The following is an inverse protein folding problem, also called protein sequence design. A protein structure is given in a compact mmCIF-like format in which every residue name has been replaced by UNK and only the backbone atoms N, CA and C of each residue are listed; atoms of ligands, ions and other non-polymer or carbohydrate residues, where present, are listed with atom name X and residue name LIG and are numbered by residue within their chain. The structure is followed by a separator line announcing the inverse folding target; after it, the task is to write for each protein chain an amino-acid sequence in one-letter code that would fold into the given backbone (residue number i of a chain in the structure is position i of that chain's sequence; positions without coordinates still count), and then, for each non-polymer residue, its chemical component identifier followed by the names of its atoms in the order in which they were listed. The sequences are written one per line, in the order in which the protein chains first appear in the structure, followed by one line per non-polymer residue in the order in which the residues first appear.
data_IF_835462241717
#
_entry.id   IF_835462241717
#
_cell.length_a   1.000
_cell.length_b   1.000
_cell.length_c   1.000
_cell.angle_alpha   90.00
_cell.angle_beta   90.00
_cell.angle_gamma   90.00
#
_symmetry.space_group_name_H-M   'P 1'
#
loop_
_entity.id
_entity.type
_entity.pdbx_description
1 polymer ?
#
# COMPACT_ATOMS: atom_id res chain seq x y z
N UNK A 1 1.79 1.33 1.26
CA UNK A 1 1.44 2.11 2.22
C UNK A 1 0.81 2.72 2.02
N UNK A 2 0.13 3.55 3.58
CA UNK A 2 -0.44 4.76 3.07
C UNK A 2 0.08 6.05 4.37
N UNK A 3 0.11 6.99 4.36
CA UNK A 3 0.37 8.05 5.85
C UNK A 3 -1.16 8.70 6.11
N UNK A 4 -1.24 8.13 7.24
CA UNK A 4 -2.52 8.35 7.97
C UNK A 4 -2.74 9.44 8.92
N UNK A 5 -3.35 10.46 9.11
CA UNK A 5 -3.43 11.40 10.13
C UNK A 5 -3.54 10.98 11.46
N UNK A 6 -2.08 10.91 12.34
CA UNK A 6 -2.24 10.21 13.42
C UNK A 6 -3.06 10.47 14.64
N UNK A 7 -4.35 11.78 14.56
CA UNK A 7 -5.13 12.45 15.45
C UNK A 7 -6.61 12.14 15.11
N UNK A 8 -7.69 12.22 16.09
CA UNK A 8 -8.93 12.59 15.99
C UNK A 8 -9.28 13.80 15.48
N UNK A 9 -8.91 14.49 15.61
CA UNK A 9 -9.35 15.85 15.40
C UNK A 9 -9.46 16.12 13.70
N UNK A 10 -11.02 16.12 13.65
CA UNK A 10 -11.11 16.83 11.74
C UNK A 10 -11.51 17.63 11.88
N UNK A 11 -11.01 19.04 11.88
CA UNK A 11 -11.39 20.34 11.15
C UNK A 11 -12.45 20.01 10.23
N UNK A 12 -13.59 20.69 10.39
CA UNK A 12 -14.50 20.96 8.78
C UNK A 12 -14.16 22.31 8.85
N UNK A 13 -13.84 22.88 6.91
CA UNK A 13 -14.33 24.26 6.61
C UNK A 13 -15.80 24.64 6.88
N UNK A 14 -16.19 25.69 7.61
CA UNK A 14 -17.54 26.08 7.92
C UNK A 14 -17.86 26.28 6.46
N UNK A 15 -17.25 27.27 5.61
CA UNK A 15 -17.64 27.04 4.52
C UNK A 15 -18.17 26.16 3.19
N UNK A 16 -17.31 25.64 2.93
CA UNK A 16 -16.97 24.26 1.99
C UNK A 16 -17.80 23.10 2.65
N UNK A 17 -17.41 23.24 3.93
CA UNK A 17 -17.68 21.79 4.58
C UNK A 17 -16.78 20.59 4.37
N UNK A 18 -15.89 20.92 3.51
CA UNK A 18 -14.76 19.95 3.31
C UNK A 18 -14.24 20.22 4.37
N UNK A 19 -13.39 18.41 4.49
CA UNK A 19 -12.18 18.27 6.00
C UNK A 19 -11.00 18.99 5.63
N UNK A 20 -10.56 20.00 6.12
CA UNK A 20 -9.58 20.40 6.83
C UNK A 20 -8.35 19.55 6.88
N UNK A 21 -7.71 18.92 6.50
CA UNK A 21 -6.39 18.27 6.93
C UNK A 21 -5.30 18.90 7.68
N UNK A 22 -5.89 19.51 9.13
CA UNK A 22 -5.07 20.46 9.50
C UNK A 22 -3.38 19.03 9.10
N UNK A 23 -2.54 20.35 9.80
CA UNK A 23 -0.92 19.50 9.48
C UNK A 23 -0.52 19.34 10.65
N UNK A 24 -1.49 18.35 10.73
CA UNK A 24 -1.18 17.62 12.49
C UNK A 24 -0.06 16.24 12.05
N UNK A 25 0.45 15.48 13.13
CA UNK A 25 1.37 14.34 13.73
C UNK A 25 0.13 13.29 12.50
N UNK A 26 1.15 12.60 11.19
CA UNK A 26 0.94 11.55 10.47
C UNK A 26 1.27 10.34 11.07
N UNK A 27 0.82 9.20 10.79
CA UNK A 27 1.38 8.04 11.01
C UNK A 27 1.11 6.94 9.91
N UNK A 28 2.25 5.79 9.64
CA UNK A 28 1.59 5.13 9.43
C UNK A 28 0.04 3.94 9.18
N UNK A 29 -0.35 4.14 8.23
CA UNK A 29 -1.72 2.92 8.49
C UNK A 29 -1.53 1.99 9.24
N UNK A 30 -2.07 1.54 10.36
CA UNK A 30 -1.71 0.45 11.14
C UNK A 30 -1.53 -1.35 10.22
N UNK A 31 -3.05 -1.10 9.64
CA UNK A 31 -3.26 -2.33 8.39
C UNK A 31 -2.03 -2.14 7.76
N UNK A 32 -1.54 -1.33 7.17
CA UNK A 32 -0.22 -1.82 6.34
C UNK A 32 1.11 -1.88 6.99
N UNK A 33 0.95 -1.83 8.44
CA UNK A 33 2.04 -2.62 9.40
C UNK A 33 2.18 -3.97 9.32
N UNK A 34 1.03 -4.62 9.46
CA UNK A 34 0.39 -6.06 9.08
C UNK A 34 0.76 -6.39 7.71
N UNK A 35 0.64 -5.93 6.91
CA UNK A 35 1.27 -6.13 5.50
C UNK A 35 2.35 -6.19 5.24
N UNK A 36 3.07 -5.06 5.43
CA UNK A 36 4.99 -5.02 5.88
C UNK A 36 5.18 -6.47 6.31
N UNK A 37 4.67 -6.49 7.45
CA UNK A 37 5.45 -7.95 8.68
C UNK A 37 5.12 -9.44 7.89
N UNK A 38 3.91 -9.22 7.33
CA UNK A 38 3.72 -10.30 6.42
C UNK A 38 4.57 -10.65 5.13
N UNK A 39 5.00 -9.39 4.49
CA UNK A 39 5.81 -9.37 3.44
C UNK A 39 7.31 -9.73 3.86
N UNK A 40 7.65 -9.53 5.36
CA UNK A 40 9.14 -9.22 5.43
C UNK A 40 9.19 -10.75 6.10
N UNK A 41 8.05 -11.91 6.84
CA UNK A 41 8.51 -13.27 6.71
C UNK A 41 8.37 -13.83 6.04
N UNK A 42 7.30 -13.44 4.68
CA UNK A 42 7.48 -14.43 3.47
C UNK A 42 9.22 -14.11 2.83
N UNK A 43 9.45 -12.84 2.80
CA UNK A 43 10.87 -12.78 2.31
C UNK A 43 12.00 -13.96 3.13
N UNK A 44 11.80 -13.79 4.49
CA UNK A 44 12.44 -14.76 5.39
C UNK A 44 12.47 -16.11 5.31
N UNK A 45 10.98 -16.34 4.64
CA UNK A 45 10.65 -17.94 4.70
C UNK A 45 11.00 -18.39 3.04
N UNK A 46 10.72 -17.66 1.71
CA UNK A 46 10.92 -18.31 0.47
C UNK A 46 12.08 -17.22 -0.26
N UNK A 47 12.78 -16.39 0.36
CA UNK A 47 13.70 -15.43 -0.46
C UNK A 47 12.77 -14.29 -0.81
N UNK A 48 13.68 -13.70 -1.96
CA UNK A 48 13.27 -12.48 -2.62
C UNK A 48 13.68 -11.12 -1.81
N UNK A 49 13.02 -10.16 -2.63
CA UNK A 49 12.81 -8.93 -1.67
C UNK A 49 11.40 -7.99 -1.45
N UNK A 50 11.70 -7.20 -0.73
CA UNK A 50 10.29 -6.24 -0.23
C UNK A 50 10.78 -5.09 -0.78
N UNK A 51 9.73 -4.32 -1.56
CA UNK A 51 9.64 -3.03 -2.39
C UNK A 51 8.60 -2.26 -1.60
N UNK A 52 8.42 -1.64 -0.70
CA UNK A 52 7.37 -0.53 -0.03
C UNK A 52 7.23 0.58 -0.93
N UNK A 53 5.77 0.84 -1.62
CA UNK A 53 5.43 1.65 -2.30
C UNK A 53 4.30 2.54 -1.49
N UNK A 54 4.20 3.80 -1.81
CA UNK A 54 2.81 4.60 -1.66
C UNK A 54 2.67 5.63 -2.56
N UNK A 55 1.34 6.04 -3.15
CA UNK A 55 0.84 7.75 -3.36
C UNK A 55 0.79 8.60 -2.68
N UNK A 56 1.86 9.54 -2.50
CA UNK A 56 1.58 10.50 -1.74
C UNK A 56 2.76 11.85 -1.82
N UNK A 57 2.59 12.81 -0.87
CA UNK A 57 3.42 13.93 -1.22
C UNK A 57 4.46 13.71 -0.89
N UNK A 58 5.54 14.34 -1.09
CA UNK A 58 7.02 14.22 -0.73
C UNK A 58 7.39 14.08 0.76
N UNK A 59 6.53 14.39 1.42
CA UNK A 59 6.75 14.19 3.06
C UNK A 59 6.34 12.47 3.80
N UNK A 60 5.84 12.13 2.58
CA UNK A 60 5.58 10.42 3.00
C UNK A 60 6.70 9.72 3.09
N UNK A 61 7.73 10.72 2.49
CA UNK A 61 9.05 9.71 2.45
C UNK A 61 9.56 9.10 4.30
N UNK A 62 9.09 10.03 5.30
CA UNK A 62 9.48 9.54 6.90
C UNK A 62 8.76 8.31 6.89
N UNK A 63 7.86 8.16 6.38
CA UNK A 63 6.96 6.72 6.21
C UNK A 63 8.03 5.67 5.85
N UNK A 64 8.66 5.82 4.51
CA UNK A 64 9.11 4.95 3.75
C UNK A 64 10.61 4.52 4.23
N UNK A 65 10.88 5.70 4.91
CA UNK A 65 12.73 5.42 6.06
C UNK A 65 11.69 4.55 7.19
N UNK A 66 10.69 4.75 8.19
CA UNK A 66 10.55 3.68 8.87
C UNK A 66 10.01 2.26 8.31
N UNK A 67 9.12 2.17 6.84
CA UNK A 67 9.49 0.67 6.82
C UNK A 67 11.25 0.06 6.56
N UNK A 68 12.46 1.03 5.93
CA UNK A 68 13.19 0.77 6.12
C UNK A 68 14.06 0.21 7.40
N UNK A 69 13.93 0.76 8.35
CA UNK A 69 14.22 0.33 9.63
C UNK A 69 13.36 -1.38 10.35
N UNK A 70 12.25 -1.19 9.72
CA UNK A 70 11.49 -2.65 9.69
C UNK A 70 12.71 -3.65 9.23
N UNK A 71 12.71 -3.26 8.13
CA UNK A 71 13.43 -4.20 7.13
C UNK A 71 13.22 -4.45 5.41
N UNK A 72 12.47 -3.39 4.96
CA UNK A 72 12.07 -3.36 3.86
C UNK A 72 13.54 -3.43 2.88
N UNK A 73 13.09 -3.73 1.64
CA UNK A 73 14.65 -3.67 0.79
C UNK A 73 14.59 -2.33 -0.07
N UNK A 74 13.70 -2.12 -0.55
CA UNK A 74 13.44 -1.04 -1.41
C UNK A 74 12.36 -0.21 -1.18
N UNK A 75 12.39 1.33 -1.44
CA UNK A 75 10.84 1.91 -1.37
C UNK A 75 11.12 3.32 -2.40
N UNK A 76 9.56 3.04 -3.01
CA UNK A 76 9.13 4.00 -3.68
C UNK A 76 8.10 5.18 -3.44
N UNK A 77 7.92 6.68 -4.02
CA UNK A 77 6.78 6.97 -3.63
C UNK A 77 6.72 7.49 -5.23
N UNK A 78 5.09 7.29 -5.51
CA UNK A 78 4.35 8.32 -6.48
C UNK A 78 4.49 9.49 -6.47
N UNK A 79 4.60 10.48 -6.41
CA UNK A 79 4.63 11.79 -6.18
C UNK A 79 4.45 12.72 -7.47
N UNK A 80 3.37 13.63 -7.53
CA UNK A 80 3.34 14.18 -8.76
C UNK A 80 1.98 14.85 -8.66
N UNK A 81 1.60 16.27 -9.07
CA UNK A 81 0.29 17.26 -8.58
C UNK A 81 -0.82 16.50 -9.62
N UNK A 82 -0.21 15.88 -10.01
CA UNK A 82 -1.34 14.90 -11.34
C UNK A 82 -2.28 14.14 -10.61
N UNK A 83 -1.74 13.37 -9.47
CA UNK A 83 -2.36 12.46 -8.74
C UNK A 83 -3.00 13.51 -7.39
N UNK A 84 -2.88 14.43 -7.28
CA UNK A 84 -3.30 14.76 -6.01
C UNK A 84 -5.26 14.95 -5.96
N UNK A 85 -5.54 14.80 -4.83
CA UNK A 85 -7.24 14.79 -5.49
C UNK A 85 -8.02 13.30 -5.71
N UNK A 86 -7.15 12.39 -6.14
CA UNK A 86 -7.95 10.86 -6.53
C UNK A 86 -8.18 10.34 -5.52
N UNK A 87 -9.65 9.90 -5.85
CA UNK A 87 -10.71 8.98 -5.27
C UNK A 87 -9.71 7.86 -5.49
N UNK A 88 -11.12 6.13 -5.00
CA UNK A 88 -10.68 4.77 -5.07
C UNK A 88 -9.89 4.58 -6.30
N UNK A 89 -10.89 5.13 -7.40
CA UNK A 89 -10.62 4.99 -9.02
C UNK A 89 -9.01 5.27 -9.71
N UNK A 90 -8.84 6.16 -9.13
CA UNK A 90 -7.75 7.51 -9.52
C UNK A 90 -6.60 6.50 -9.16
N UNK A 91 -6.90 6.62 -7.58
CA UNK A 91 -5.48 6.16 -6.71
C UNK A 91 -5.26 4.87 -7.05
N UNK A 92 -5.74 3.97 -7.26
CA UNK A 92 -5.73 2.27 -7.70
C UNK A 92 -4.89 2.08 -9.01
N UNK A 93 -5.75 2.97 -10.18
CA UNK A 93 -4.75 3.25 -11.53
C UNK A 93 -3.79 3.76 -11.26
N UNK A 94 -3.18 4.78 -10.32
CA UNK A 94 -2.30 5.40 -10.31
C UNK A 94 -1.21 4.11 -9.97
N UNK A 95 -1.54 3.62 -8.43
CA UNK A 95 -0.64 2.75 -8.09
C UNK A 95 -0.43 1.69 -8.84
N UNK A 96 -1.33 0.87 -10.09
CA UNK A 96 -0.78 -0.20 -10.55
C UNK A 96 -0.11 0.12 -11.65
N UNK A 97 -0.33 1.52 -12.22
CA UNK A 97 0.81 1.97 -13.04
C UNK A 97 2.37 2.36 -12.62
N UNK A 98 2.61 2.35 -11.22
CA UNK A 98 3.58 2.18 -10.27
C UNK A 98 4.33 1.30 -10.19
N UNK A 99 3.31 0.18 -9.62
CA UNK A 99 3.60 -1.24 -9.95
C UNK A 99 3.98 -1.77 -10.72
N UNK A 100 3.60 -1.57 -12.14
CA UNK A 100 3.87 -2.02 -13.69
C UNK A 100 5.65 -1.18 -13.79
N UNK A 101 5.61 -0.34 -13.50
CA UNK A 101 6.71 0.31 -14.03
C UNK A 101 7.97 0.15 -12.77
N UNK A 102 7.95 -0.63 -11.23
CA UNK A 102 8.44 -1.33 -11.04
C UNK A 102 8.76 -2.29 -11.49
N UNK A 103 7.82 -3.07 -12.04
CA UNK A 103 7.98 -4.38 -12.88
C UNK A 103 8.28 -5.52 -12.14
N UNK A 104 8.44 -6.74 -12.42
CA UNK A 104 9.25 -8.39 -11.94
C UNK A 104 8.29 -8.40 -10.27
N UNK A 105 6.96 -7.79 -10.14
CA UNK A 105 6.52 -8.41 -8.88
C UNK A 105 5.65 -9.73 -9.21
N UNK A 106 5.79 -10.67 -8.06
CA UNK A 106 5.25 -11.83 -7.97
C UNK A 106 4.16 -11.28 -7.24
N UNK A 107 4.09 -11.15 -5.77
CA UNK A 107 3.35 -10.88 -4.85
C UNK A 107 3.16 -9.14 -4.37
N UNK A 108 1.70 -9.06 -4.65
CA UNK A 108 1.03 -7.75 -3.98
C UNK A 108 0.64 -7.68 -2.42
N UNK A 109 1.40 -7.13 -1.34
CA UNK A 109 0.36 -7.29 -0.15
C UNK A 109 -0.17 -6.05 0.29
N UNK A 110 -1.35 -5.43 0.75
CA UNK A 110 -1.75 -4.58 1.17
C UNK A 110 -2.59 -4.33 2.11
N UNK A 111 -2.12 -3.27 3.12
CA UNK A 111 -3.41 -3.16 4.42
C UNK A 111 -5.02 -3.33 3.54
N UNK A 112 -6.02 -4.17 4.31
CA UNK A 112 -7.31 -4.57 4.09
C UNK A 112 -8.17 -2.94 3.73
N UNK A 113 -7.72 -2.24 4.79
CA UNK A 113 -8.36 -0.64 4.46
C UNK A 113 -7.55 0.12 5.15
N UNK A 114 -8.05 1.73 5.35
CA UNK A 114 -7.13 2.45 6.16
C UNK A 114 -7.98 3.27 7.12
N UNK A 115 -7.58 3.73 8.09
CA UNK A 115 -8.26 4.25 9.27
C UNK A 115 -8.88 5.97 8.75
N UNK A 116 -8.39 6.61 7.98
CA UNK A 116 -9.26 7.45 7.11
C UNK A 116 -10.10 7.69 6.41
N UNK A 117 -9.71 6.82 5.31
CA UNK A 117 -10.71 6.27 4.34
C UNK A 117 -11.86 5.52 4.70
N UNK A 118 -11.32 4.19 5.24
CA UNK A 118 -11.98 3.45 5.28
C UNK A 118 -12.69 2.21 4.30
N UNK A 119 -12.32 2.40 2.96
CA UNK A 119 -13.40 2.14 2.05
C UNK A 119 -12.99 0.53 1.61
N UNK A 120 -11.85 0.16 1.68
CA UNK A 120 -11.27 -1.22 1.64
C UNK A 120 -11.21 -1.67 0.02
N UNK A 121 -11.21 -0.57 -0.46
CA UNK A 121 -11.18 -0.76 -2.35
C UNK A 121 -10.50 -1.32 -2.69
N UNK A 122 -8.92 -0.15 -2.51
CA UNK A 122 -8.04 -0.18 -3.03
C UNK A 122 -7.37 -1.20 -3.73
N UNK A 123 -6.75 -2.30 -2.93
CA UNK A 123 -6.48 -3.02 -3.14
C UNK A 123 -6.92 -4.54 -4.41
N UNK A 124 -8.33 -4.54 -3.68
CA UNK A 124 -8.78 -5.50 -5.00
C UNK A 124 -8.92 -4.22 -6.40
N UNK A 125 -9.10 -3.51 -6.50
CA UNK A 125 -9.14 -2.59 -7.60
C UNK A 125 -7.42 -2.31 -8.13
N UNK A 126 -6.57 -2.45 -7.61
CA UNK A 126 -5.34 -2.96 -8.03
C UNK A 126 -5.16 -4.11 -8.56
N UNK A 127 -5.70 -4.65 -8.37
CA UNK A 127 -5.31 -6.57 -8.72
C UNK A 127 -6.23 -6.22 -10.02
N UNK A 128 -7.71 -6.17 -9.73
CA UNK A 128 -8.56 -5.62 -11.28
C UNK A 128 -7.58 -5.07 -12.53
N UNK A 129 -7.27 -3.99 -11.99
CA UNK A 129 -6.24 -3.27 -12.90
C UNK A 129 -4.90 -3.42 -13.56
N UNK A 130 -4.18 -4.88 -13.02
CA UNK A 130 -3.54 -5.23 -13.20
C UNK A 130 -3.96 -6.94 -13.90
N UNK A 131 -4.90 -7.04 -13.84
CA UNK A 131 -5.62 -8.34 -14.24
C UNK A 131 -4.88 -9.83 -13.41
N UNK A 132 -4.83 -9.62 -12.26
CA UNK A 132 -3.80 -10.44 -11.49
C UNK A 132 -5.42 -11.40 -10.50
N UNK A 133 -5.30 -12.49 -10.04
CA UNK A 133 -5.92 -12.80 -8.68
C UNK A 133 -5.55 -11.94 -7.20
N UNK A 134 -7.29 -11.96 -6.37
CA UNK A 134 -6.55 -10.98 -5.47
C UNK A 134 -7.80 -12.19 -4.31
N UNK A 135 -6.99 -12.07 -3.38
CA UNK A 135 -8.00 -12.32 -2.14
C UNK A 135 -7.49 -11.58 -0.96
N UNK A 136 -8.61 -12.12 0.07
CA UNK A 136 -9.07 -10.64 1.28
C UNK A 136 -8.48 -12.10 2.57
N UNK A 137 -7.57 -12.17 3.05
CA UNK A 137 -7.28 -13.55 3.34
C UNK A 137 -6.04 -13.10 4.71
N UNK A 138 -6.15 -14.41 5.31
CA UNK A 138 -4.44 -14.34 6.18
C UNK A 138 -3.65 -15.83 5.09
N UNK A 139 -2.71 -15.14 5.02
CA UNK A 139 -1.38 -16.14 4.55
C UNK A 139 -0.94 -17.21 5.28
N UNK A 140 -1.24 -18.26 5.39
CA UNK A 140 -0.90 -19.82 5.58
C UNK A 140 0.29 -20.44 5.10
N UNK A 141 0.75 -20.62 3.82
CA UNK A 141 2.30 -20.80 3.29
C UNK A 141 2.48 -20.35 2.24
N UNK A 142 3.65 -20.40 1.81
CA UNK A 142 4.19 -19.73 0.24
C UNK A 142 5.09 -20.54 0.03
N UNK A 143 5.18 -20.75 -1.73
CA UNK A 143 6.24 -21.33 -2.02
C UNK A 143 6.84 -20.59 -3.29
N UNK A 144 7.90 -21.15 -4.09
CA UNK A 144 8.31 -20.21 -5.41
C UNK A 144 7.34 -19.78 -6.55
N UNK A 145 6.11 -20.76 -6.65
CA UNK A 145 4.62 -20.58 -7.61
C UNK A 145 3.64 -19.95 -7.17
N UNK A 146 3.67 -20.47 -5.81
CA UNK A 146 2.12 -19.38 -5.22
C UNK A 146 1.90 -19.44 -3.30
N UNK A 147 0.96 -18.62 -3.39
CA UNK A 147 0.58 -18.34 -2.35
C UNK A 147 -0.53 -18.94 -1.51
N UNK A 148 -0.78 -19.84 -0.34
CA UNK A 148 -1.84 -20.51 0.34
C UNK A 148 -2.26 -19.83 1.18
N UNK A 149 -3.58 -19.64 1.03
CA UNK A 149 -4.28 -18.09 2.04
C UNK A 149 -5.55 -19.10 2.80
N UNK A 150 -6.08 -18.45 3.53
CA UNK A 150 -7.03 -18.87 4.49
C UNK A 150 -8.36 -17.45 4.31
N UNK A 151 -9.56 -17.88 3.94
CA UNK A 151 -10.35 -16.82 4.24
C UNK A 151 -11.25 -17.57 5.13
N UNK A 152 -12.27 -16.90 5.73
CA UNK A 152 -12.63 -17.08 6.78
C UNK A 152 -14.07 -16.59 6.71
N UNK A 153 -15.16 -17.28 6.14
CA UNK A 153 -16.46 -16.73 5.50
C UNK A 153 -17.32 -17.61 6.89
N UNK A 154 -18.35 -16.32 6.74
CA UNK A 154 -19.39 -16.60 8.02
C UNK A 154 -19.90 -18.11 8.24
N UNK A 155 -19.90 -19.11 7.45
CA UNK A 155 -20.20 -20.27 7.98
C UNK A 155 -19.01 -21.31 7.95
N UNK A 156 -17.77 -20.63 6.68
CA UNK A 156 -17.17 -21.83 6.68
C UNK A 156 -15.60 -21.47 5.93
N UNK A 157 -14.89 -22.06 6.68
CA UNK A 157 -12.91 -21.56 6.26
C UNK A 157 -12.97 -21.90 4.79
N UNK A 158 -12.42 -21.46 4.53
CA UNK A 158 -11.69 -21.41 3.04
C UNK A 158 -10.14 -21.87 2.72
N UNK A 159 -9.62 -22.69 2.44
CA UNK A 159 -8.26 -22.46 2.04
C UNK A 159 -8.31 -22.70 0.66
N UNK A 160 -7.13 -21.39 -0.14
CA UNK A 160 -7.53 -21.64 -1.50
C UNK A 160 -5.64 -21.56 -1.75
N UNK A 161 -4.93 -22.04 -2.87
CA UNK A 161 -3.88 -21.85 -3.76
C UNK A 161 -3.74 -21.20 -4.37
N UNK A 162 -3.23 -19.60 -4.80
CA UNK A 162 -3.28 -18.84 -5.24
C UNK A 162 -1.79 -18.60 -6.26
N UNK A 163 -1.78 -18.99 -7.66
CA UNK A 163 -0.69 -18.68 -8.01
C UNK A 163 -0.03 -17.45 -8.55
N UNK A 164 1.33 -16.93 -8.42
CA UNK A 164 1.81 -15.72 -8.65
C UNK A 164 1.73 -15.40 -10.29
N UNK A 165 1.67 -13.95 -10.59
CA UNK A 165 1.57 -13.13 -9.70
C UNK A 165 -0.40 -12.85 -9.13
N UNK A 166 0.01 -12.25 -8.14
CA UNK A 166 -1.20 -12.13 -7.24
C UNK A 166 -1.16 -11.21 -6.24
N UNK A 167 -2.24 -10.51 -5.74
CA UNK A 167 -2.76 -9.69 -4.35
C UNK A 167 -3.07 -10.17 -3.13
N UNK A 168 -3.00 -9.66 -2.12
CA UNK A 168 -3.48 -10.39 -0.93
C UNK A 168 -3.86 -8.90 -0.06
N UNK A 169 -5.50 -8.84 0.32
CA UNK A 169 -5.81 -8.03 1.41
C UNK A 169 -5.53 -8.56 3.16
N UNK A 170 -4.52 -8.16 3.75
CA UNK A 170 -4.45 -8.60 5.05
C UNK A 170 -5.32 -7.66 6.22
N UNK A 171 -5.73 -8.40 7.04
CA UNK A 171 -6.33 -7.79 7.70
C UNK A 171 -5.61 -7.40 9.24
N UNK A 172 -5.76 -6.73 10.53
CA UNK A 172 -5.45 -6.60 11.35
C UNK A 172 -5.40 -7.83 12.15
N UNK A 173 -4.59 -8.19 13.42
CA UNK A 173 -4.29 -9.16 14.28
C UNK A 173 -3.43 -10.98 13.38
N UNK A 174 -3.28 -10.47 12.17
CA UNK A 174 -2.69 -11.78 11.19
C UNK A 174 -1.20 -11.80 11.83
N UNK A 175 -0.64 -11.03 11.86
CA UNK A 175 0.76 -11.22 12.71
C UNK A 175 0.86 -10.13 13.71
N UNK A 176 2.10 -10.10 14.16
CA UNK A 176 2.60 -8.72 15.37
C UNK A 176 3.84 -8.18 14.47
N UNK A 177 3.54 -6.91 13.84
CA UNK A 177 4.24 -6.23 13.68
C UNK A 177 5.77 -5.91 14.19
N UNK A 178 6.67 -6.00 13.48
CA UNK A 178 8.25 -5.96 14.54
C UNK A 178 8.48 -4.68 15.06
N UNK A 179 9.29 -4.19 15.84
CA UNK A 179 9.71 -2.75 16.01
C UNK A 179 10.69 -2.31 14.99
N UNK A 180 10.93 -1.30 15.24
CA UNK A 180 12.16 -0.53 14.46
C UNK A 180 13.13 -0.69 14.69
N UNK A 181 14.16 -1.72 14.12
CA UNK A 181 15.87 -1.57 13.92
C UNK A 181 16.71 -0.43 14.54
N UNK A 182 17.21 -0.52 15.29
CA UNK A 182 17.95 1.01 15.76
C UNK A 182 19.40 0.42 14.44
N UNK A 183 20.01 -1.09 14.45
CA UNK A 183 20.49 -1.47 13.53
C UNK A 183 20.32 -0.96 12.27
N UNK A 184 19.29 -1.20 11.55
CA UNK A 184 18.66 -1.13 10.17
C UNK A 184 18.53 0.12 10.33
N UNK A 185 17.84 1.36 11.18
CA UNK A 185 18.19 2.65 10.93
C UNK A 185 19.72 3.24 10.39
N UNK A 186 20.60 3.09 10.85
CA UNK A 186 21.83 3.53 11.14
C UNK A 186 21.99 2.89 9.77
N UNK A 187 22.28 1.94 9.48
CA UNK A 187 22.47 0.70 7.86
C UNK A 187 21.61 1.53 7.17
N UNK A 188 20.28 1.88 6.87
CA UNK A 188 19.21 2.70 5.47
C UNK A 188 19.57 4.18 6.13
N UNK A 189 20.49 4.62 6.44
CA UNK A 189 20.40 6.24 6.59
C UNK A 189 20.71 6.94 5.51
N UNK A 190 21.19 6.22 4.54
CA UNK A 190 21.91 6.38 3.21
C UNK A 190 21.00 6.10 2.00
N UNK A 191 20.02 5.06 2.37
CA UNK A 191 19.40 4.18 0.97
C UNK A 191 18.66 4.82 0.32
N UNK A 192 18.54 5.24 -0.73
CA UNK A 192 17.54 5.88 -1.45
C UNK A 192 16.19 5.60 -1.42
N UNK A 193 14.91 6.58 -0.97
CA UNK A 193 13.55 6.15 -1.59
C UNK A 193 13.56 6.98 -3.09
N UNK A 194 13.44 6.23 -3.91
CA UNK A 194 12.75 6.56 -5.10
C UNK A 194 11.80 7.15 -5.28
N UNK A 195 11.57 8.49 -6.16
CA UNK A 195 10.58 9.25 -6.62
C UNK A 195 9.93 9.13 -7.99
N UNK A 196 8.86 8.53 -7.85
CA UNK A 196 8.59 8.57 -9.48
C UNK A 196 7.12 9.25 -9.48
N UNK A 197 7.26 9.94 -10.87
CA UNK A 197 6.37 11.03 -11.32
C UNK A 197 4.95 10.34 -12.43
N UNK A 198 4.31 11.02 -12.35
CA UNK A 198 3.50 10.70 -13.85
C UNK A 198 4.49 10.39 -14.70
N UNK A 199 5.53 10.56 -15.63
CA UNK A 199 6.21 10.85 -16.27
C UNK A 199 7.02 9.67 -16.78
N UNK A 200 7.04 9.06 -15.13
CA UNK A 200 7.34 7.45 -15.06
C UNK A 200 5.81 6.75 -15.46
N UNK A 201 4.65 6.74 -15.68
CA UNK A 201 4.07 6.14 -15.92
C UNK A 201 3.77 5.89 -17.99
N UNK A 202 3.47 4.62 -17.57
CA UNK A 202 3.32 4.05 -19.67
C UNK A 202 2.29 4.32 -20.25
N UNK A 203 0.87 4.78 -18.75
CA UNK A 203 0.09 5.24 -19.69
C UNK A 203 -0.11 6.98 -18.86
N UNK A 204 0.03 7.45 -20.02
CA UNK A 204 -0.12 9.44 -19.52
C UNK A 204 -1.26 9.78 -19.99
N UNK A 205 -2.83 9.19 -20.12
CA UNK A 205 -4.18 9.71 -20.22
C UNK A 205 -3.88 10.20 -19.04
N UNK A 206 -3.91 11.56 -18.79
CA UNK A 206 -4.25 12.61 -17.22
C UNK A 206 -5.69 12.32 -17.26
N UNK A 207 -6.81 11.53 -17.97
CA UNK A 207 -8.01 11.89 -17.54
C UNK A 207 -8.37 10.59 -16.44
N UNK A 208 -7.49 9.92 -16.44
CA UNK A 208 -7.41 8.38 -15.38
C UNK A 208 -6.71 8.72 -13.89
N UNK A 209 -6.14 9.91 -13.96
CA UNK A 209 -5.46 10.54 -12.39
C UNK A 209 -5.71 11.51 -11.72
N UNK A 210 -5.65 11.86 -10.67
CA UNK A 210 -5.75 12.34 -9.54
C UNK A 210 -7.45 12.90 -9.62
N UNK A 211 -7.58 13.87 -9.45
CA UNK A 211 -8.75 14.87 -9.18
C UNK A 211 -9.81 14.38 -10.97
N UNK A 212 -9.05 14.78 -11.69
CA UNK A 212 -9.66 14.62 -13.09
C UNK A 212 -9.97 13.20 -13.41
N UNK A 213 -9.31 12.34 -12.91
CA UNK A 213 -9.83 10.89 -13.14
C UNK A 213 -10.41 10.16 -11.69
N UNK A 214 -10.80 10.84 -11.61
CA UNK A 214 -11.89 10.82 -9.91
C UNK A 214 -13.33 11.30 -9.85
N UNK A 215 -14.38 9.93 -10.55
CA UNK A 215 -15.63 9.89 -10.91
C UNK A 215 -16.31 10.44 -9.12
N UNK A 216 -15.78 10.54 -8.11
CA UNK A 216 -16.10 10.98 -6.86
C UNK A 216 -15.36 12.22 -6.31
N UNK A 217 -16.00 12.88 -5.35
CA UNK A 217 -15.45 13.68 -4.83
C UNK A 217 -14.62 13.28 -3.58
N UNK A 218 -13.94 13.45 -3.14
CA UNK A 218 -13.31 12.67 -1.57
C UNK A 218 -13.24 14.49 -0.55
#
# INVERSE_FOLDING_TARGET
MKQVPAGTKVDIDPETGAMKRLSGETRTNPYDLFALEAALQLREKVGGSVTVLTMGPPQAEEMMRDAYTMGADDAVILSDRKFAGADVLATSYALSQGITAIGDIDLIICGKQTTDGDTAQVGPAIAEHLGIAHAVSEIVDADSESIQVKQDLVSVSQTSKIPYPCLITVDKDMCVPRLPSYLLQKQSKDRPVKIMTFEDMADQNLSKYGLVGSPTAV
#
